data_IF_582349937959
#
_entry.id   IF_582349937959
#
_cell.length_a   1.000
_cell.length_b   1.000
_cell.length_c   1.000
_cell.angle_alpha   90.00
_cell.angle_beta   90.00
_cell.angle_gamma   90.00
#
_symmetry.space_group_name_H-M   'P 1'
#
loop_
_entity.id
_entity.type
_entity.pdbx_description
1 polymer ?
#
# COMPACT_ATOMS: atom_id res chain seq x y z
N UNK A 1 -65.65 -3.72 -3.60
CA UNK A 1 -66.22 -4.96 -3.88
C UNK A 1 -64.78 -5.54 -4.38
N UNK A 2 -64.81 -6.87 -3.92
CA UNK A 2 -65.52 -8.22 -2.64
C UNK A 2 -64.15 -8.53 -1.90
N UNK A 3 -64.20 -8.50 -0.57
CA UNK A 3 -64.53 -9.63 0.29
C UNK A 3 -64.32 -10.98 -0.34
N UNK A 4 -63.41 -11.74 0.60
CA UNK A 4 -63.47 -12.80 1.34
C UNK A 4 -62.14 -13.23 2.54
N UNK A 5 -63.22 -14.08 3.34
CA UNK A 5 -62.38 -14.02 4.56
C UNK A 5 -62.74 -15.56 4.89
N UNK A 6 -61.90 -16.32 5.92
CA UNK A 6 -61.91 -17.45 6.67
C UNK A 6 -61.95 -18.70 5.95
N UNK A 7 -61.05 -19.72 6.47
CA UNK A 7 -61.70 -20.55 7.42
C UNK A 7 -59.96 -21.49 8.28
N UNK A 8 -60.15 -21.82 9.47
CA UNK A 8 -59.47 -22.10 10.63
C UNK A 8 -60.03 -23.59 10.30
N UNK A 9 -58.99 -24.52 10.88
CA UNK A 9 -59.07 -25.61 11.17
C UNK A 9 -58.43 -26.33 12.50
N UNK A 10 -58.46 -25.95 13.37
CA UNK A 10 -57.94 -26.83 14.55
C UNK A 10 -58.04 -27.82 14.33
N UNK A 11 -56.90 -28.83 14.97
CA UNK A 11 -57.13 -30.32 14.78
C UNK A 11 -55.90 -30.35 15.92
N UNK A 12 -56.06 -30.60 17.42
CA UNK A 12 -55.73 -31.59 18.55
C UNK A 12 -55.61 -32.55 18.35
N UNK A 13 -54.90 -33.56 18.73
CA UNK A 13 -54.43 -34.96 18.82
C UNK A 13 -52.68 -35.10 19.57
N UNK A 14 -52.94 -35.89 20.41
CA UNK A 14 -51.91 -35.79 21.28
C UNK A 14 -50.53 -36.14 20.93
N UNK A 15 -49.52 -36.40 21.77
CA UNK A 15 -49.08 -37.45 22.60
C UNK A 15 -47.57 -37.14 23.08
N UNK A 16 -47.04 -37.42 24.33
CA UNK A 16 -45.67 -37.69 25.58
C UNK A 16 -44.82 -36.86 25.06
N UNK A 17 -44.26 -36.25 26.44
CA UNK A 17 -43.44 -35.27 26.93
C UNK A 17 -42.06 -35.87 26.82
N UNK A 18 -40.98 -34.72 27.34
CA UNK A 18 -39.81 -35.17 27.86
C UNK A 18 -39.49 -33.93 28.28
N UNK A 19 -39.30 -33.76 29.66
CA UNK A 19 -38.47 -32.98 30.13
C UNK A 19 -37.34 -32.85 30.12
N UNK A 20 -36.40 -31.63 29.42
CA UNK A 20 -35.53 -30.93 28.88
C UNK A 20 -35.04 -29.74 28.89
N UNK A 21 -34.53 -29.47 30.10
CA UNK A 21 -33.58 -28.24 30.66
C UNK A 21 -32.73 -28.02 29.50
N UNK A 22 -33.13 -27.68 29.04
CA UNK A 22 -31.87 -26.58 27.81
C UNK A 22 -31.58 -25.19 27.98
N UNK A 23 -30.96 -24.39 29.07
CA UNK A 23 -29.55 -24.15 28.70
C UNK A 23 -29.35 -22.93 27.71
N UNK A 24 -29.38 -21.83 28.57
CA UNK A 24 -29.02 -20.60 27.70
C UNK A 24 -27.52 -20.76 27.27
N UNK A 25 -27.35 -20.90 25.41
CA UNK A 25 -26.51 -20.41 25.07
C UNK A 25 -26.54 -19.38 24.18
N UNK A 26 -26.66 -17.82 24.27
CA UNK A 26 -26.07 -16.94 23.66
C UNK A 26 -24.93 -17.49 22.55
N UNK A 27 -25.59 -17.95 21.53
CA UNK A 27 -25.36 -17.42 20.12
C UNK A 27 -24.91 -16.11 19.41
N UNK A 28 -24.04 -15.68 20.04
CA UNK A 28 -23.72 -14.07 19.45
C UNK A 28 -23.25 -14.49 18.36
N UNK A 29 -24.60 -14.33 17.35
CA UNK A 29 -24.23 -14.39 16.09
C UNK A 29 -22.97 -13.33 15.11
N UNK A 30 -21.77 -14.32 15.37
CA UNK A 30 -20.80 -14.00 14.34
C UNK A 30 -21.64 -14.49 13.23
N UNK A 31 -21.98 -14.10 12.14
CA UNK A 31 -22.65 -14.68 10.83
C UNK A 31 -21.72 -14.78 10.12
N UNK A 32 -21.76 -16.25 9.22
CA UNK A 32 -21.21 -16.54 8.09
C UNK A 32 -20.61 -15.58 7.62
N UNK A 33 -19.47 -14.74 7.81
CA UNK A 33 -19.46 -13.77 6.10
C UNK A 33 -18.54 -14.26 5.54
N UNK A 34 -19.00 -14.98 4.30
CA UNK A 34 -18.68 -15.24 3.13
C UNK A 34 -16.77 -14.75 3.15
N UNK A 35 -16.20 -16.00 2.13
CA UNK A 35 -14.76 -15.05 2.37
C UNK A 35 -14.40 -14.29 2.00
N UNK A 36 -15.69 -13.59 1.12
CA UNK A 36 -15.26 -12.03 0.55
C UNK A 36 -15.52 -10.53 1.26
N UNK A 37 -15.75 -10.91 2.33
CA UNK A 37 -16.28 -9.63 3.00
C UNK A 37 -15.35 -9.95 4.40
N UNK A 38 -14.46 -8.27 4.66
CA UNK A 38 -13.26 -8.67 5.62
C UNK A 38 -14.25 -8.38 6.97
N UNK A 39 -13.29 -8.64 7.87
CA UNK A 39 -13.88 -8.74 9.09
C UNK A 39 -14.30 -6.98 9.80
N UNK A 40 -15.14 -7.12 10.54
CA UNK A 40 -15.33 -5.65 10.92
C UNK A 40 -13.63 -4.68 11.39
N UNK A 41 -13.58 -3.82 11.25
CA UNK A 41 -12.58 -3.02 11.17
C UNK A 41 -11.93 -2.47 12.77
N UNK A 42 -10.91 -2.20 13.19
CA UNK A 42 -10.88 -2.24 14.42
C UNK A 42 -11.81 -0.58 15.30
N UNK A 43 -12.72 -0.64 16.21
CA UNK A 43 -13.40 0.58 16.24
C UNK A 43 -13.03 2.23 16.79
N UNK A 44 -11.50 1.65 17.46
CA UNK A 44 -10.42 2.97 18.13
C UNK A 44 -9.47 2.43 17.35
N UNK A 45 -8.79 2.63 16.49
CA UNK A 45 -7.89 2.67 15.98
C UNK A 45 -6.51 3.10 16.33
N UNK A 46 -5.35 3.26 17.11
CA UNK A 46 -4.69 3.77 17.53
C UNK A 46 -4.10 5.45 16.18
N UNK A 47 -3.91 6.34 16.68
CA UNK A 47 -3.58 7.00 15.60
C UNK A 47 -2.08 7.32 15.48
N UNK A 48 -1.38 5.91 15.26
CA UNK A 48 -0.08 5.49 14.92
C UNK A 48 0.27 3.62 14.25
N UNK A 49 1.03 3.28 13.50
CA UNK A 49 1.42 2.42 12.73
C UNK A 49 0.79 1.08 14.02
N UNK A 50 0.24 0.55 13.68
CA UNK A 50 -0.37 -0.77 14.19
C UNK A 50 -0.72 -2.05 13.98
N UNK A 51 -0.98 -3.45 14.09
CA UNK A 51 -1.09 -4.89 13.77
C UNK A 51 -2.44 -4.65 13.06
N UNK A 52 -3.00 -4.89 12.10
CA UNK A 52 -4.12 -5.10 11.63
C UNK A 52 -4.79 -6.17 12.00
N UNK A 53 -6.23 -5.74 11.80
CA UNK A 53 -7.15 -6.91 12.39
C UNK A 53 -6.89 -8.60 12.05
N UNK A 54 -6.11 -8.51 10.61
CA UNK A 54 -6.20 -9.71 9.83
C UNK A 54 -5.45 -9.61 8.87
N UNK A 55 -5.06 -10.65 8.66
CA UNK A 55 -4.08 -11.04 7.14
C UNK A 55 -4.31 -11.54 5.91
N UNK A 56 -4.46 -11.44 4.85
CA UNK A 56 -5.05 -12.08 3.67
C UNK A 56 -3.62 -13.01 2.95
N UNK A 57 -4.12 -13.92 1.78
CA UNK A 57 -3.25 -14.34 1.57
C UNK A 57 -3.18 -13.60 -0.02
N UNK A 58 -2.32 -14.07 -0.79
CA UNK A 58 -1.86 -13.00 -1.93
C UNK A 58 -1.35 -14.11 -3.06
N UNK A 59 -1.69 -14.07 -4.63
CA UNK A 59 -1.49 -14.91 -5.14
C UNK A 59 -0.48 -14.38 -6.43
N UNK A 60 0.27 -14.50 -7.09
CA UNK A 60 1.50 -13.99 -8.24
C UNK A 60 0.03 -14.75 -8.62
N UNK A 61 -0.11 -13.92 -10.27
CA UNK A 61 -0.65 -13.87 -11.30
C UNK A 61 0.86 -14.29 -12.28
N UNK A 62 0.83 -13.30 -12.22
CA UNK A 62 2.51 -13.11 -13.61
C UNK A 62 3.32 -12.17 -13.59
N UNK A 63 4.37 -11.97 -14.09
CA UNK A 63 5.46 -11.03 -14.38
C UNK A 63 5.60 -10.67 -15.80
N UNK A 64 5.91 -9.67 -15.78
CA UNK A 64 5.78 -9.26 -17.43
C UNK A 64 6.71 -7.81 -17.80
N UNK A 65 7.65 -7.77 -18.53
CA UNK A 65 8.68 -6.48 -18.93
C UNK A 65 8.31 -5.21 -20.07
N UNK A 66 8.32 -4.08 -20.07
CA UNK A 66 7.81 -3.50 -21.18
C UNK A 66 9.13 -2.23 -20.62
N UNK A 67 10.01 -2.33 -21.93
CA UNK A 67 10.67 -1.22 -21.89
C UNK A 67 11.99 -1.41 -20.61
N UNK A 68 11.91 -0.08 -19.53
CA UNK A 68 12.96 0.17 -18.71
C UNK A 68 11.82 -0.89 -16.92
N UNK A 69 10.83 -0.89 -17.58
CA UNK A 69 9.76 -1.57 -16.34
C UNK A 69 9.70 -3.07 -16.23
N UNK A 70 9.70 -3.33 -15.24
CA UNK A 70 8.88 -4.50 -14.44
C UNK A 70 7.96 -5.13 -13.73
N UNK A 71 6.91 -5.35 -14.58
CA UNK A 71 5.41 -5.39 -13.72
C UNK A 71 5.11 -6.99 -12.85
N UNK A 72 4.55 -6.72 -11.93
CA UNK A 72 3.98 -7.83 -11.03
C UNK A 72 2.63 -8.09 -10.78
N UNK A 73 1.86 -8.86 -11.65
CA UNK A 73 0.44 -9.01 -10.96
C UNK A 73 -0.21 -9.54 -9.98
N UNK A 74 -1.00 -9.30 -9.27
CA UNK A 74 -0.78 -10.28 -7.86
C UNK A 74 -2.54 -10.24 -7.84
N UNK A 75 -3.54 -10.78 -7.00
CA UNK A 75 -4.73 -10.90 -6.32
C UNK A 75 -4.58 -11.34 -4.98
N UNK A 76 -5.86 -10.96 -3.66
CA UNK A 76 -5.94 -11.20 -3.04
C UNK A 76 -7.19 -10.98 -2.51
N UNK A 77 -8.15 -11.71 -1.24
CA UNK A 77 -9.28 -11.58 -1.13
C UNK A 77 -10.00 -9.96 -1.45
N UNK A 78 -11.24 -9.55 -1.95
CA UNK A 78 -11.11 -8.23 -1.51
C UNK A 78 -11.06 -7.60 -0.38
N UNK A 79 -10.60 -6.58 -0.01
CA UNK A 79 -9.98 -5.94 0.91
C UNK A 79 -10.46 -4.14 0.97
N UNK A 80 -10.28 -4.00 2.29
CA UNK A 80 -10.93 -2.50 3.08
C UNK A 80 -9.72 -1.85 2.61
N UNK A 81 -9.70 -0.77 2.53
CA UNK A 81 -8.53 0.52 2.46
C UNK A 81 -8.93 1.30 2.68
N UNK A 82 -8.36 3.08 2.70
CA UNK A 82 -8.35 4.13 3.29
C UNK A 82 -7.68 4.77 2.22
N UNK A 83 -8.69 6.06 0.97
CA UNK A 83 -8.10 6.72 0.57
C UNK A 83 -7.97 7.97 1.13
N UNK A 84 -6.22 8.80 1.06
CA UNK A 84 -6.29 10.04 1.49
C UNK A 84 -6.34 10.91 0.68
N UNK A 85 -7.07 11.70 1.18
CA UNK A 85 -7.39 13.16 0.10
C UNK A 85 -6.91 14.59 1.37
N UNK A 86 -5.33 14.46 1.42
CA UNK A 86 -4.82 15.41 1.84
C UNK A 86 -4.55 15.07 2.88
N UNK A 87 -5.24 15.31 4.47
CA UNK A 87 -4.85 14.86 5.61
C UNK A 87 -6.60 14.20 5.88
N UNK A 88 -7.26 13.67 5.25
CA UNK A 88 -8.56 13.28 5.42
C UNK A 88 -8.82 11.65 4.59
N UNK A 89 -8.82 10.82 4.86
CA UNK A 89 -9.11 9.58 5.18
C UNK A 89 -10.59 8.79 4.85
N UNK A 90 -10.81 8.81 3.90
CA UNK A 90 -12.14 7.77 3.59
C UNK A 90 -11.86 6.32 3.18
N UNK A 91 -12.69 5.84 3.50
CA UNK A 91 -12.82 4.70 3.66
C UNK A 91 -13.53 3.87 2.30
N UNK A 92 -12.89 2.54 2.08
CA UNK A 92 -13.09 2.31 0.92
C UNK A 92 -13.89 0.49 1.35
N UNK A 93 -14.89 0.58 1.55
CA UNK A 93 -15.02 -0.96 1.70
C UNK A 93 -15.97 -2.07 0.52
N UNK A 94 -15.26 -3.31 0.52
CA UNK A 94 -15.20 -3.91 -0.91
C UNK A 94 -16.99 -4.25 -0.63
N UNK A 95 -17.50 -4.27 -1.83
CA UNK A 95 -19.25 -4.70 -2.29
C UNK A 95 -19.39 -5.85 -2.57
N UNK A 96 -20.65 -6.78 -2.55
CA UNK A 96 -20.72 -8.32 -2.65
C UNK A 96 -20.39 -8.37 -4.16
N UNK A 97 -20.33 -7.47 -5.17
CA UNK A 97 -19.46 -8.13 -6.46
C UNK A 97 -18.02 -8.07 -6.50
N UNK A 98 -17.68 -7.23 -5.47
CA UNK A 98 -16.38 -7.44 -6.08
C UNK A 98 -15.50 -9.25 -5.87
N UNK A 99 -15.13 -9.51 -6.49
CA UNK A 99 -14.37 -10.60 -6.92
C UNK A 99 -13.14 -10.83 -6.24
N UNK A 100 -11.88 -9.58 -6.42
CA UNK A 100 -10.75 -10.04 -6.16
C UNK A 100 -10.35 -8.77 -5.60
N UNK A 101 -9.34 -8.28 -4.66
CA UNK A 101 -8.63 -6.90 -5.18
C UNK A 101 -7.20 -7.51 -5.83
N UNK A 102 -7.45 -6.81 -7.05
CA UNK A 102 -6.05 -6.72 -7.82
C UNK A 102 -4.90 -5.62 -7.82
N UNK A 103 -3.30 -6.31 -7.81
CA UNK A 103 -2.76 -5.29 -7.07
C UNK A 103 -1.32 -5.49 -8.25
N UNK A 104 -0.85 -4.63 -8.68
CA UNK A 104 0.44 -4.29 -9.35
C UNK A 104 1.34 -3.78 -8.73
N UNK A 105 2.67 -4.42 -9.02
CA UNK A 105 3.71 -3.86 -8.09
C UNK A 105 4.46 -3.41 -9.78
N UNK A 106 5.13 -2.59 -9.70
CA UNK A 106 6.20 -1.74 -10.51
C UNK A 106 7.64 -1.43 -10.46
N UNK A 107 8.54 -1.87 -10.76
CA UNK A 107 9.78 -2.06 -10.76
C UNK A 107 10.87 -1.83 -11.88
N UNK A 108 12.46 -1.24 -11.31
CA UNK A 108 13.60 -1.66 -12.23
C UNK A 108 13.73 -2.63 -11.95
N UNK A 109 13.79 -4.15 -13.16
CA UNK A 109 14.40 -5.06 -12.89
C UNK A 109 15.68 -5.91 -12.46
N UNK A 110 16.29 -4.28 -13.28
CA UNK A 110 18.21 -4.42 -12.96
C UNK A 110 18.50 -4.45 -11.36
N UNK A 111 17.91 -2.99 -10.70
CA UNK A 111 18.19 -2.75 -9.09
C UNK A 111 17.17 -3.24 -7.72
N UNK A 112 16.38 -3.51 -8.60
CA UNK A 112 15.09 -3.76 -8.13
C UNK A 112 14.43 -3.35 -6.95
N UNK A 113 14.29 -1.52 -7.69
CA UNK A 113 14.02 -0.46 -6.97
C UNK A 113 12.22 -0.24 -7.45
N UNK A 114 11.44 -0.57 -6.39
CA UNK A 114 10.37 -0.37 -6.85
C UNK A 114 10.02 1.38 -7.45
N UNK A 115 8.98 1.35 -7.92
CA UNK A 115 9.08 2.73 -8.81
C UNK A 115 7.34 3.42 -8.71
N UNK A 116 7.33 4.35 -7.51
CA UNK A 116 6.26 5.21 -6.89
C UNK A 116 6.05 6.27 -8.02
N UNK A 117 4.63 6.52 -8.12
CA UNK A 117 3.94 7.83 -8.77
C UNK A 117 4.44 7.77 -10.34
N UNK A 118 4.41 6.43 -10.95
CA UNK A 118 4.26 5.88 -12.23
C UNK A 118 2.98 6.36 -13.45
N UNK A 119 2.21 6.62 -12.13
CA UNK A 119 0.36 6.36 -12.51
C UNK A 119 0.02 5.17 -13.46
N UNK A 120 -1.16 4.47 -12.74
CA UNK A 120 -0.64 2.92 -13.10
C UNK A 120 -2.57 2.70 -13.53
N UNK A 121 -2.79 2.54 -15.03
CA UNK A 121 -4.45 2.10 -15.35
C UNK A 121 -4.59 0.58 -15.22
N UNK A 122 -5.53 -0.42 -14.86
CA UNK A 122 -5.43 -1.56 -14.90
C UNK A 122 -6.92 -1.69 -15.97
N UNK A 123 -6.72 -2.33 -16.78
CA UNK A 123 -7.85 -2.54 -17.80
C UNK A 123 -7.76 -4.57 -17.71
N UNK A 124 -9.69 -5.10 -17.35
CA UNK A 124 -9.73 -6.12 -17.45
C UNK A 124 -10.30 -6.70 -18.73
N UNK A 125 -10.05 -7.87 -19.69
CA UNK A 125 -10.95 -7.79 -20.71
C UNK A 125 -10.75 -9.55 -20.55
N UNK A 126 -12.26 -10.00 -21.35
CA UNK A 126 -12.79 -11.61 -21.68
C UNK A 126 -12.57 -11.74 -23.09
N UNK A 127 -12.22 -12.25 -23.43
CA UNK A 127 -12.62 -12.31 -24.91
C UNK A 127 -12.59 -11.46 -25.69
N UNK A 128 -11.51 -10.80 -25.46
CA UNK A 128 -11.98 -9.15 -25.94
C UNK A 128 -13.11 -8.04 -26.45
N UNK A 129 -13.45 -8.50 -24.94
CA UNK A 129 -14.73 -7.87 -24.73
C UNK A 129 -14.19 -6.59 -23.54
N UNK A 130 -14.51 -5.78 -23.10
CA UNK A 130 -14.18 -4.91 -21.44
C UNK A 130 -15.19 -5.35 -20.91
N UNK A 131 -13.97 -5.99 -19.31
CA UNK A 131 -15.16 -5.78 -18.23
C UNK A 131 -15.37 -4.88 -17.51
N UNK A 132 -13.63 -3.99 -17.28
CA UNK A 132 -13.55 -2.91 -16.71
C UNK A 132 -11.99 -2.40 -17.17
N UNK A 133 -11.83 -0.98 -16.73
CA UNK A 133 -11.07 -0.81 -16.88
C UNK A 133 -10.60 0.80 -15.77
N UNK A 134 -9.91 0.83 -15.08
CA UNK A 134 -9.60 1.78 -13.72
C UNK A 134 -8.06 2.36 -13.92
N UNK A 135 -8.01 3.60 -13.55
CA UNK A 135 -7.08 3.99 -12.46
C UNK A 135 -6.89 3.59 -11.52
N UNK A 136 -5.91 2.93 -10.61
CA UNK A 136 -5.87 2.29 -9.74
C UNK A 136 -5.25 2.85 -8.78
N UNK A 137 -5.35 2.49 -7.55
CA UNK A 137 -5.03 3.74 -5.99
C UNK A 137 -3.47 2.97 -6.20
N UNK A 138 -2.71 4.05 -5.65
CA UNK A 138 -1.49 3.86 -4.97
C UNK A 138 -1.73 4.05 -4.11
N UNK A 139 -1.41 2.35 -3.32
CA UNK A 139 -1.42 1.72 -2.03
C UNK A 139 -0.18 1.67 -1.35
N UNK A 140 -0.40 1.41 0.09
CA UNK A 140 0.71 0.94 1.23
C UNK A 140 -0.13 0.21 1.97
N UNK A 141 0.86 -0.88 1.77
CA UNK A 141 0.47 -2.40 2.99
C UNK A 141 1.44 -2.90 4.01
N UNK A 142 1.64 -3.29 5.36
CA UNK A 142 2.53 -4.06 6.13
C UNK A 142 2.92 -5.08 5.05
N UNK A 143 2.15 -6.14 4.19
CA UNK A 143 2.76 -6.93 3.95
C UNK A 143 3.06 -7.21 2.76
N UNK A 144 2.80 -5.57 1.35
CA UNK A 144 3.24 -5.96 0.31
C UNK A 144 4.59 -4.63 0.05
N UNK A 145 3.85 -3.45 0.83
CA UNK A 145 4.87 -2.04 0.85
C UNK A 145 4.02 -1.31 -0.05
N UNK A 146 4.70 -0.56 -0.85
CA UNK A 146 4.00 0.28 -1.95
C UNK A 146 3.29 -0.48 -3.39
N UNK A 147 2.35 -0.58 -3.01
CA UNK A 147 1.54 -1.15 -4.62
C UNK A 147 0.55 -0.19 -4.91
N UNK A 148 0.17 -0.89 -6.70
CA UNK A 148 -1.25 -0.46 -6.81
C UNK A 148 -2.26 -1.30 -7.26
N UNK A 149 -3.66 -0.97 -6.55
CA UNK A 149 -4.47 -1.39 -6.70
C UNK A 149 -6.04 -1.28 -6.09
N UNK A 150 -7.12 -2.06 -6.68
CA UNK A 150 -8.37 -2.13 -6.40
C UNK A 150 -9.10 -3.39 -6.15
N UNK A 151 -10.13 -2.98 -5.62
CA UNK A 151 -11.31 -4.48 -6.01
C UNK A 151 -12.09 -4.73 -7.53
N UNK A 152 -12.02 -5.76 -7.72
CA UNK A 152 -12.74 -5.64 -9.25
C UNK A 152 -13.51 -6.94 -9.21
N UNK A 153 -14.66 -6.69 -9.70
CA UNK A 153 -15.88 -7.28 -10.01
C UNK A 153 -15.46 -8.40 -11.38
N UNK A 154 -15.21 -10.09 -11.23
CA UNK A 154 -15.39 -10.42 -12.41
C UNK A 154 -16.63 -11.11 -12.48
N UNK A 155 -17.14 -11.29 -14.05
CA UNK A 155 -18.40 -11.87 -14.23
C UNK A 155 -18.70 -13.77 -13.80
N UNK A 156 -17.44 -14.17 -13.13
CA UNK A 156 -17.69 -15.74 -13.13
C UNK A 156 -16.38 -16.33 -13.43
N UNK A 157 -15.90 -17.30 -13.25
CA UNK A 157 -14.75 -18.30 -13.11
C UNK A 157 -14.28 -17.96 -14.95
N UNK A 158 -13.05 -18.23 -15.54
CA UNK A 158 -12.50 -18.03 -16.57
C UNK A 158 -11.23 -17.68 -16.75
N UNK A 159 -11.33 -17.49 -18.12
CA UNK A 159 -9.76 -16.41 -18.59
C UNK A 159 -10.01 -15.15 -19.00
N UNK A 160 -8.85 -14.23 -18.13
CA UNK A 160 -9.51 -12.94 -18.74
C UNK A 160 -7.87 -12.87 -19.08
N UNK A 161 -7.85 -11.47 -19.75
CA UNK A 161 -6.58 -10.62 -19.50
C UNK A 161 -6.12 -9.66 -19.16
N UNK A 162 -5.38 -9.17 -18.10
CA UNK A 162 -5.03 -7.93 -17.75
C UNK A 162 -4.21 -6.88 -18.16
N UNK A 163 -4.70 -6.08 -18.54
CA UNK A 163 -3.35 -5.34 -19.12
C UNK A 163 -3.48 -4.22 -18.31
N UNK A 164 -2.19 -3.81 -17.98
CA UNK A 164 -1.05 -3.01 -17.41
C UNK A 164 -0.74 -1.90 -17.84
N UNK A 165 -1.19 -0.43 -17.59
CA UNK A 165 -0.33 0.44 -18.24
C UNK A 165 -0.05 1.25 -17.46
N UNK A 166 1.41 1.97 -17.58
CA UNK A 166 1.99 3.54 -16.98
C UNK A 166 2.19 4.84 -17.53
N UNK A 167 2.28 5.72 -16.85
CA UNK A 167 2.36 7.11 -17.43
C UNK A 167 3.49 7.59 -17.98
N UNK A 168 4.85 6.50 -17.05
CA UNK A 168 6.01 6.89 -16.54
C UNK A 168 6.51 7.97 -15.60
N UNK A 169 7.73 8.56 -15.04
CA UNK A 169 7.82 8.77 -13.86
C UNK A 169 7.52 10.36 -14.22
N UNK A 170 7.13 11.12 -13.22
CA UNK A 170 6.94 12.16 -13.27
C UNK A 170 7.91 13.29 -12.38
N UNK A 171 8.84 12.27 -11.47
CA UNK A 171 9.60 12.97 -10.75
C UNK A 171 11.11 12.91 -10.86
N UNK A 172 12.01 13.69 -9.91
CA UNK A 172 13.70 13.67 -10.83
C UNK A 172 14.06 11.86 -10.82
N UNK A 173 14.56 11.74 -11.60
CA UNK A 173 15.57 10.74 -12.02
C UNK A 173 17.00 11.02 -11.91
N UNK A 174 18.18 9.84 -11.33
CA UNK A 174 19.01 9.94 -11.30
C UNK A 174 20.16 9.34 -11.54
N UNK A 175 21.42 9.38 -11.50
CA UNK A 175 22.51 8.18 -12.04
C UNK A 175 21.88 7.82 -13.17
N UNK A 176 21.76 6.15 -12.86
CA UNK A 176 21.24 5.36 -14.31
C UNK A 176 19.81 5.13 -14.70
N UNK A 177 19.26 5.77 -13.94
CA UNK A 177 17.61 6.05 -14.14
C UNK A 177 17.49 7.59 -15.03
N UNK A 178 18.54 8.46 -15.01
CA UNK A 178 18.56 9.83 -15.56
C UNK A 178 17.01 9.84 -16.52
N UNK A 179 17.61 8.70 -18.02
CA UNK A 179 17.23 8.66 -18.73
C UNK A 179 16.33 7.61 -19.05
N UNK A 180 15.59 7.39 -17.85
CA UNK A 180 14.58 5.73 -18.19
C UNK A 180 13.53 6.03 -17.40
N UNK A 181 12.45 5.54 -17.77
CA UNK A 181 11.26 5.47 -17.14
C UNK A 181 10.26 6.84 -17.62
N UNK A 182 11.10 7.91 -18.38
CA UNK A 182 10.14 8.97 -18.74
C UNK A 182 8.90 8.29 -19.59
N UNK A 183 9.12 7.60 -20.24
CA UNK A 183 8.46 6.93 -20.96
C UNK A 183 7.08 5.87 -21.12
N UNK A 184 5.93 6.08 -21.73
CA UNK A 184 4.76 5.07 -20.69
C UNK A 184 5.37 3.66 -21.31
N UNK A 185 4.48 2.89 -20.30
CA UNK A 185 4.70 1.45 -20.76
C UNK A 185 3.50 1.05 -20.87
N UNK A 186 3.67 -0.79 -21.36
CA UNK A 186 2.27 -1.59 -20.99
C UNK A 186 2.29 -2.92 -21.68
N UNK A 187 2.05 -4.21 -20.55
CA UNK A 187 2.00 -5.03 -20.33
C UNK A 187 0.46 -5.48 -20.58
N UNK A 188 0.48 -6.94 -20.90
CA UNK A 188 -0.54 -7.50 -20.52
C UNK A 188 -0.59 -9.48 -20.11
N UNK A 189 -1.17 -9.36 -19.49
CA UNK A 189 -0.73 -10.62 -18.66
C UNK A 189 -1.96 -11.45 -18.41
N UNK A 190 -2.44 -12.42 -18.44
CA UNK A 190 -3.40 -14.02 -18.52
C UNK A 190 -3.62 -13.64 -17.06
N UNK A 191 -4.71 -13.78 -16.89
CA UNK A 191 -5.46 -14.34 -15.70
C UNK A 191 -6.27 -15.64 -15.65
N UNK A 192 -6.16 -16.71 -15.23
CA UNK A 192 -6.80 -17.55 -14.92
C UNK A 192 -7.58 -17.65 -14.06
N UNK A 193 -8.86 -17.37 -13.52
CA UNK A 193 -9.68 -16.93 -12.12
C UNK A 193 -10.91 -18.11 -12.28
N UNK A 194 -10.54 -18.49 -11.08
CA UNK A 194 -11.48 -19.90 -10.34
C UNK A 194 -11.79 -19.06 -9.24
N UNK A 195 -12.86 -18.82 -8.43
CA UNK A 195 -13.80 -18.57 -7.73
C UNK A 195 -13.25 -19.60 -6.48
N UNK A 196 -12.80 -20.69 -6.26
CA UNK A 196 -12.28 -21.81 -5.64
C UNK A 196 -10.43 -21.98 -4.90
N UNK A 197 -10.32 -20.98 -6.44
CA UNK A 197 -9.02 -20.94 -5.66
C UNK A 197 -8.93 -19.50 -5.25
N UNK A 198 -9.71 -18.57 -5.34
CA UNK A 198 -9.89 -17.56 -4.23
C UNK A 198 -10.52 -18.27 -2.94
N UNK A 199 -11.22 -19.09 -3.16
CA UNK A 199 -11.79 -19.33 -1.66
C UNK A 199 -10.62 -20.04 -1.17
N UNK A 200 -9.94 -20.32 -1.86
CA UNK A 200 -8.09 -21.15 -1.18
C UNK A 200 -7.37 -20.18 -0.48
N UNK A 201 -7.51 -18.51 -0.94
CA UNK A 201 -7.04 -17.61 -0.16
C UNK A 201 -7.17 -17.47 1.19
N UNK A 202 -6.33 -17.89 2.29
CA UNK A 202 -6.13 -18.21 3.66
C UNK A 202 -6.25 -16.42 3.97
N UNK A 203 -7.29 -16.56 4.50
CA UNK A 203 -7.52 -15.35 5.73
C UNK A 203 -6.94 -15.51 7.21
N UNK A 204 -6.31 -14.87 7.94
CA UNK A 204 -5.68 -15.67 9.45
C UNK A 204 -5.94 -13.93 10.40
N UNK A 205 -6.69 -14.38 11.32
CA UNK A 205 -6.77 -12.84 12.22
C UNK A 205 -5.19 -13.07 12.92
N UNK A 206 -5.07 -11.50 13.09
CA UNK A 206 -3.62 -11.41 14.09
C UNK A 206 -4.46 -11.40 15.51
N UNK A 207 -3.67 -12.13 16.43
CA UNK A 207 -3.80 -12.21 17.83
C UNK A 207 -3.80 -10.95 18.93
N UNK A 208 -3.31 -10.24 18.08
CA UNK A 208 -2.64 -8.84 18.90
C UNK A 208 -2.96 -7.51 18.08
N UNK A 209 -3.91 -7.26 17.06
CA UNK A 209 -4.66 -6.28 16.56
C UNK A 209 -4.47 -5.18 17.32
N UNK A 210 -4.22 -3.96 17.03
CA UNK A 210 -4.11 -2.73 17.51
C UNK A 210 -3.21 -2.44 18.42
N UNK A 211 -2.56 -3.52 18.71
CA UNK A 211 -1.14 -2.84 19.47
C UNK A 211 -0.22 -2.31 18.40
N UNK A 212 1.10 -1.20 18.79
CA UNK A 212 2.37 -0.84 18.19
C UNK A 212 2.80 -1.84 17.55
N UNK A 213 2.96 -1.98 16.11
CA UNK A 213 3.90 -3.08 15.38
C UNK A 213 3.32 -3.00 13.66
N UNK A 214 3.96 -3.76 13.65
CA UNK A 214 3.58 -4.01 11.73
C UNK A 214 3.49 -5.85 11.64
N UNK A 215 2.94 -6.30 11.15
CA UNK A 215 3.02 -7.39 10.49
C UNK A 215 4.14 -7.82 9.78
N UNK A 216 4.42 -8.84 9.69
CA UNK A 216 5.74 -9.22 8.07
C UNK A 216 5.65 -8.97 7.00
N UNK A 217 6.26 -8.34 6.01
CA UNK A 217 6.33 -8.54 4.59
C UNK A 217 6.21 -10.06 4.28
N UNK A 218 5.19 -10.10 3.00
CA UNK A 218 5.16 -11.29 2.60
C UNK A 218 6.10 -11.46 1.27
N UNK A 219 6.74 -12.06 1.34
CA UNK A 219 7.51 -11.89 0.11
C UNK A 219 6.83 -13.37 -0.96
N UNK A 220 6.57 -11.99 -2.08
CA UNK A 220 6.20 -13.08 -3.02
C UNK A 220 7.44 -13.06 -3.83
N UNK A 221 7.59 -14.53 -4.58
CA UNK A 221 8.94 -14.67 -5.10
C UNK A 221 8.97 -13.89 -6.70
N UNK A 222 9.65 -13.69 -6.79
CA UNK A 222 10.17 -12.48 -8.57
C UNK A 222 8.96 -11.02 -7.93
N UNK A 223 8.25 -10.87 -6.96
CA UNK A 223 8.02 -9.21 -6.58
C UNK A 223 8.49 -8.78 -5.73
N UNK A 224 9.25 -7.77 -5.76
CA UNK A 224 10.27 -7.14 -4.30
C UNK A 224 9.06 -6.07 -3.76
N UNK A 225 9.31 -6.00 -2.13
CA UNK A 225 8.21 -5.43 -1.82
C UNK A 225 9.56 -3.73 -1.57
N UNK A 226 8.36 -2.62 -1.31
CA UNK A 226 9.07 -1.63 -1.66
C UNK A 226 9.79 -1.14 -0.49
N UNK A 227 10.72 -1.74 0.31
CA UNK A 227 11.71 -1.23 1.72
C UNK A 227 12.93 -0.92 1.28
N UNK A 228 12.57 0.56 1.97
CA UNK A 228 13.73 1.12 2.21
C UNK A 228 15.66 0.14 2.68
N UNK A 229 16.52 1.11 2.02
CA UNK A 229 17.94 -0.02 2.16
C UNK A 229 18.27 0.41 3.34
N UNK A 230 18.81 -0.55 4.51
CA UNK A 230 19.57 0.06 5.18
C UNK A 230 20.42 1.17 5.71
N UNK A 231 20.51 2.14 6.65
CA UNK A 231 21.69 3.35 6.40
C UNK A 231 22.74 3.06 5.98
N UNK A 232 23.11 1.84 6.79
CA UNK A 232 24.24 1.54 6.71
C UNK A 232 24.90 1.39 5.32
N UNK A 233 23.78 0.98 4.28
CA UNK A 233 24.01 0.46 3.00
C UNK A 233 23.45 1.27 2.02
N UNK A 234 23.23 2.54 2.37
CA UNK A 234 23.35 3.79 1.73
C UNK A 234 24.44 4.15 1.33
N UNK A 235 24.79 5.47 0.39
CA UNK A 235 25.86 6.19 -0.02
C UNK A 235 25.80 7.18 0.76
N UNK A 236 27.24 8.09 1.01
CA UNK A 236 27.40 9.16 1.51
C UNK A 236 27.33 8.69 3.27
N UNK A 237 27.23 9.97 3.58
CA UNK A 237 27.43 9.85 5.56
C UNK A 237 25.86 10.23 5.62
N UNK A 238 25.64 8.78 6.51
CA UNK A 238 24.05 9.39 7.25
C UNK A 238 24.35 10.33 8.72
N UNK A 239 23.74 10.93 8.62
CA UNK A 239 23.64 12.14 9.59
C UNK A 239 23.00 12.34 10.92
N UNK A 240 21.86 11.30 10.43
CA UNK A 240 20.53 10.89 11.84
C UNK A 240 19.56 10.59 11.24
N UNK A 241 18.87 10.40 12.11
CA UNK A 241 17.32 9.83 12.01
C UNK A 241 16.73 10.40 13.46
N UNK A 242 15.42 10.84 12.47
CA UNK A 242 14.01 11.43 13.14
C UNK A 242 13.24 10.98 13.22
N UNK A 243 11.91 11.00 13.62
CA UNK A 243 10.35 10.58 13.45
C UNK A 243 9.81 11.64 13.75
N UNK A 244 8.54 11.36 12.95
CA UNK A 244 6.92 12.58 12.80
C UNK A 244 6.19 11.39 12.07
N UNK A 245 4.93 11.63 12.90
CA UNK A 245 3.98 10.97 12.46
C UNK A 245 4.10 9.48 12.53
N UNK A 246 4.97 8.54 13.10
CA UNK A 246 5.44 7.67 13.28
C UNK A 246 6.24 7.06 12.15
N UNK A 247 6.96 7.77 10.84
CA UNK A 247 7.61 7.85 9.63
C UNK A 247 8.83 7.76 10.48
N UNK A 248 10.01 7.17 10.04
CA UNK A 248 11.17 6.94 10.25
C UNK A 248 12.14 8.01 8.99
N UNK A 249 12.74 8.99 9.24
CA UNK A 249 13.33 10.36 8.12
C UNK A 249 15.30 9.89 8.65
N UNK A 250 15.50 9.02 7.84
CA UNK A 250 16.96 8.99 7.76
C UNK A 250 17.81 10.02 6.72
N UNK A 251 18.44 11.14 7.23
CA UNK A 251 18.87 12.10 6.47
C UNK A 251 20.37 11.76 6.20
N UNK A 252 21.07 11.90 5.11
CA UNK A 252 22.07 11.44 4.49
C UNK A 252 22.54 13.05 3.92
N UNK A 253 24.08 12.74 3.57
CA UNK A 253 24.76 14.15 2.96
C UNK A 253 25.43 12.91 1.76
N UNK A 254 25.66 13.48 0.98
CA UNK A 254 26.84 12.95 -0.53
C UNK A 254 27.49 14.49 -0.95
N UNK A 255 28.94 13.84 -0.87
CA UNK A 255 30.06 14.98 -1.42
C UNK A 255 30.54 14.38 -2.62
N UNK A 256 31.32 15.63 -3.06
CA UNK A 256 32.02 15.05 -4.21
C UNK A 256 31.65 14.51 -5.13
N UNK A 257 32.32 13.30 -6.04
CA UNK A 257 31.64 12.12 -6.60
C UNK A 257 30.37 11.75 -6.72
N UNK A 258 30.08 11.43 -5.21
CA UNK A 258 28.95 10.63 -4.59
C UNK A 258 27.44 12.18 -4.96
N UNK A 259 27.82 13.12 -4.76
CA UNK A 259 26.95 14.09 -5.21
C UNK A 259 27.26 14.65 -6.62
N UNK A 260 27.99 14.70 -7.38
CA UNK A 260 28.22 15.02 -8.60
C UNK A 260 26.95 14.84 -9.50
N UNK A 261 26.77 13.25 -9.09
CA UNK A 261 25.25 12.69 -10.29
C UNK A 261 24.19 13.96 -10.06
N UNK A 262 24.11 14.36 -8.45
CA UNK A 262 22.84 14.75 -8.19
C UNK A 262 23.08 16.54 -8.67
N UNK A 263 23.92 16.95 -9.79
CA UNK A 263 24.27 18.24 -10.06
C UNK A 263 24.55 19.21 -8.87
N UNK A 264 25.07 18.80 -7.78
CA UNK A 264 25.80 19.62 -6.57
C UNK A 264 26.88 19.21 -5.78
N UNK A 265 27.08 20.12 -4.97
CA UNK A 265 29.11 19.84 -4.29
C UNK A 265 28.42 19.30 -3.36
N UNK A 266 27.47 19.01 -2.58
CA UNK A 266 26.76 18.51 -1.59
C UNK A 266 25.52 18.34 -1.69
N UNK A 267 25.11 16.87 -1.44
CA UNK A 267 23.27 16.62 -1.85
C UNK A 267 22.80 16.13 -0.52
N UNK A 268 21.88 16.32 0.10
CA UNK A 268 20.79 16.14 1.22
C UNK A 268 20.34 15.51 0.60
N UNK A 269 20.24 13.89 1.42
CA UNK A 269 19.29 13.10 0.95
C UNK A 269 18.17 13.01 2.42
N UNK A 270 17.24 12.56 1.98
CA UNK A 270 16.13 12.02 3.20
C UNK A 270 15.74 10.80 2.61
N UNK A 271 15.68 9.73 3.09
CA UNK A 271 14.55 8.63 3.28
C UNK A 271 13.66 8.25 4.10
N UNK A 272 12.45 8.56 3.84
CA UNK A 272 11.42 7.95 4.34
C UNK A 272 11.10 6.78 4.38
N UNK A 273 10.46 6.35 5.99
CA UNK A 273 9.84 4.54 6.00
C UNK A 273 9.27 4.59 6.85
N UNK A 274 8.48 3.07 7.24
CA UNK A 274 7.52 2.96 7.70
C UNK A 274 8.86 2.26 9.14
N UNK A 275 8.35 2.58 10.17
CA UNK A 275 9.10 2.69 11.51
C UNK A 275 9.24 0.96 12.09
N UNK A 276 8.40 -0.25 11.77
CA UNK A 276 8.38 -1.44 12.30
C UNK A 276 9.17 -2.72 10.84
N UNK A 277 8.81 -2.27 9.50
CA UNK A 277 8.75 -3.17 8.49
C UNK A 277 9.66 -2.26 7.51
N UNK A 278 9.85 -1.04 7.76
CA UNK A 278 10.99 -0.01 6.59
C UNK A 278 10.71 -0.05 5.11
N UNK A 279 9.15 0.41 5.21
CA UNK A 279 8.54 -0.05 3.99
C UNK A 279 8.71 2.03 3.07
N UNK A 280 8.78 1.98 2.17
CA UNK A 280 9.04 3.34 1.55
C UNK A 280 8.20 4.52 1.63
N UNK A 281 7.83 5.43 1.25
CA UNK A 281 6.90 6.27 2.40
C UNK A 281 6.98 7.44 0.83
N UNK A 282 6.09 7.08 0.13
CA UNK A 282 6.56 8.23 -1.15
C UNK A 282 5.01 9.24 -1.26
N UNK A 283 5.44 10.10 -2.31
CA UNK A 283 4.15 11.03 -2.49
C UNK A 283 4.09 12.16 -1.17
N UNK A 284 5.32 12.17 -0.70
CA UNK A 284 5.23 13.57 0.42
C UNK A 284 5.83 14.89 0.17
N UNK A 285 5.18 16.00 0.44
CA UNK A 285 6.13 16.54 0.03
C UNK A 285 7.18 17.49 1.75
N UNK A 286 8.11 17.51 1.23
CA UNK A 286 9.00 17.71 2.56
C UNK A 286 10.15 19.23 1.88
N UNK A 287 10.58 20.19 3.51
CA UNK A 287 11.10 20.73 3.65
C UNK A 287 11.77 20.39 4.45
N UNK A 288 13.06 21.63 4.13
CA UNK A 288 14.43 21.56 5.22
C UNK A 288 14.77 23.10 5.64
N UNK A 289 14.45 23.23 6.48
CA UNK A 289 15.55 24.63 7.11
C UNK A 289 16.64 24.17 7.32
N UNK A 290 17.69 24.79 6.83
CA UNK A 290 19.53 24.46 7.12
C UNK A 290 20.21 26.33 7.89
N UNK A 291 20.39 26.13 8.95
CA UNK A 291 20.45 27.62 9.86
C UNK A 291 19.89 28.74 8.92
N UNK A 292 18.58 28.71 9.02
CA UNK A 292 17.40 29.86 8.55
C UNK A 292 16.82 29.68 7.32
N UNK A 293 18.23 29.07 6.41
CA UNK A 293 17.57 28.82 4.99
C UNK A 293 16.65 27.56 4.27
N UNK A 294 15.43 27.81 3.99
CA UNK A 294 14.75 27.16 3.75
C UNK A 294 15.01 26.26 2.38
N UNK A 295 14.87 24.73 2.05
CA UNK A 295 14.50 24.30 0.83
C UNK A 295 13.76 23.42 0.65
N UNK A 296 12.90 23.30 -0.54
CA UNK A 296 12.24 22.10 -0.71
C UNK A 296 13.29 21.13 -1.06
N UNK A 297 12.92 20.17 -0.50
CA UNK A 297 13.19 18.63 -1.04
C UNK A 297 12.51 17.77 -2.32
N UNK A 298 12.91 17.54 -3.54
CA UNK A 298 12.52 17.11 -4.62
C UNK A 298 12.83 15.78 -4.69
N UNK A 299 11.22 15.15 -4.73
CA UNK A 299 10.88 13.32 -4.85
C UNK A 299 11.85 13.02 -6.24
N UNK A 300 12.73 12.09 -5.86
CA UNK A 300 13.76 11.69 -6.67
C UNK A 300 14.23 10.03 -6.46
N UNK A 301 13.92 9.22 -7.37
CA UNK A 301 14.48 8.39 -7.35
C UNK A 301 16.03 7.87 -8.17
N UNK A 302 16.16 6.83 -7.92
CA UNK A 302 17.78 6.56 -7.63
C UNK A 302 18.14 5.39 -7.75
N UNK A 303 19.27 4.47 -8.32
CA UNK A 303 19.51 3.06 -8.20
C UNK A 303 20.54 2.96 -6.87
N UNK A 304 20.64 3.63 -6.34
CA UNK A 304 21.79 3.60 -4.97
C UNK A 304 20.94 4.14 -3.75
N UNK A 305 20.29 5.22 -3.83
CA UNK A 305 19.34 5.54 -3.21
C UNK A 305 17.82 5.32 -2.87
N UNK A 306 17.23 4.76 -4.04
CA UNK A 306 15.76 4.16 -4.18
C UNK A 306 15.18 5.38 -3.86
N UNK A 307 13.68 5.35 -3.52
CA UNK A 307 12.65 6.98 -3.78
C UNK A 307 13.34 7.39 -2.36
N UNK A 308 13.70 8.46 -2.71
CA UNK A 308 14.22 9.74 -1.38
C UNK A 308 13.70 11.22 -1.86
N UNK A 309 13.74 12.23 -0.73
CA UNK A 309 13.48 13.13 -1.03
C UNK A 309 14.82 14.27 -1.09
N UNK A 310 15.12 14.66 -1.79
CA UNK A 310 16.58 15.27 -2.05
C UNK A 310 16.94 17.56 -2.12
N UNK A 311 18.00 17.73 -2.14
CA UNK A 311 18.02 19.30 -2.38
C UNK A 311 19.69 19.39 -2.81
N UNK A 312 20.11 20.14 -3.20
CA UNK A 312 21.74 20.65 -3.14
C UNK A 312 21.59 21.81 -2.30
N UNK A 313 22.60 21.82 -1.81
CA UNK A 313 23.06 22.50 -1.29
C UNK A 313 24.67 23.21 -0.71
N UNK A 314 24.93 24.53 -0.58
CA UNK A 314 26.17 24.90 -0.54
C UNK A 314 27.52 24.05 0.40
N UNK A 315 27.35 24.03 1.43
CA UNK A 315 27.78 23.15 2.62
C UNK A 315 26.76 22.84 3.95
N UNK A 316 27.19 22.02 4.20
CA UNK A 316 26.44 21.55 5.36
C UNK A 316 27.44 20.76 6.92
N UNK A 317 27.30 22.47 7.60
CA UNK A 317 28.65 22.76 8.59
C UNK A 317 28.25 21.52 9.60
N UNK A 318 29.91 21.00 10.32
CA UNK A 318 28.74 20.47 11.89
C UNK A 318 28.44 21.47 12.53
N UNK A 319 27.47 20.92 13.22
CA UNK A 319 26.66 21.20 14.67
C UNK A 319 25.35 22.51 13.87
N UNK A 320 25.26 22.49 12.38
CA UNK A 320 24.48 23.22 11.57
C UNK A 320 22.57 22.49 12.32
N UNK A 321 21.91 23.50 12.62
CA UNK A 321 20.46 22.95 12.68
C UNK A 321 20.06 22.45 11.55
N UNK A 322 19.48 21.66 11.17
CA UNK A 322 18.15 20.85 10.41
C UNK A 322 17.42 20.62 11.09
N UNK A 323 15.77 21.48 10.39
CA UNK A 323 14.82 21.01 10.51
C UNK A 323 13.47 20.53 9.56
N UNK A 324 13.07 19.15 9.67
CA UNK A 324 12.60 18.89 8.53
C UNK A 324 11.09 18.85 8.58
N UNK A 325 10.49 19.44 7.60
CA UNK A 325 8.75 19.63 8.10
C UNK A 325 8.35 19.10 6.63
N UNK A 326 7.48 18.47 7.33
CA UNK A 326 6.58 18.03 6.34
C UNK A 326 5.04 18.94 5.75
N UNK A 327 5.48 18.94 4.79
CA UNK A 327 4.15 20.28 3.79
C UNK A 327 2.77 18.66 3.26
N UNK A 328 2.93 17.89 2.82
CA UNK A 328 2.29 17.17 2.52
C UNK A 328 2.60 15.70 2.94
N UNK A 329 1.56 15.02 3.95
CA UNK A 329 1.57 13.76 3.98
C UNK A 329 1.96 12.59 3.03
N UNK A 330 2.22 11.50 2.99
CA UNK A 330 1.83 10.68 1.85
C UNK A 330 1.11 10.24 1.11
N UNK A 331 0.74 10.97 0.16
CA UNK A 331 -0.48 10.77 -0.55
C UNK A 331 -0.60 9.65 -1.51
N UNK A 332 -1.03 8.30 -0.65
CA UNK A 332 -1.42 7.37 -0.70
C UNK A 332 -2.11 6.34 -0.15
N UNK A 333 -3.38 5.76 -0.71
CA UNK A 333 -3.87 5.54 0.61
C UNK A 333 -3.62 4.11 0.99
N UNK A 334 -4.12 3.31 1.98
CA UNK A 334 -3.45 2.81 3.38
C UNK A 334 -4.50 1.25 3.18
N UNK A 335 -3.82 0.69 4.14
CA UNK A 335 -4.35 -0.50 4.58
C UNK A 335 -4.48 -0.20 5.83
N UNK A 336 -5.85 -1.73 6.15
CA UNK A 336 -5.43 -1.37 8.27
C UNK A 336 -4.13 -1.42 8.79
N UNK A 337 -3.84 -1.27 9.63
CA UNK A 337 -2.86 -0.85 10.35
C UNK A 337 -1.71 0.26 9.80
N UNK A 338 -2.21 1.16 9.09
CA UNK A 338 -1.49 2.26 8.70
C UNK A 338 -2.82 3.36 7.99
N UNK A 339 -3.71 3.12 8.53
CA UNK A 339 -4.38 4.14 7.58
C UNK A 339 -5.08 5.75 8.55
N UNK A 340 -4.44 5.32 9.95
CA UNK A 340 -4.37 6.64 10.73
C UNK A 340 -2.62 7.20 11.09
N UNK A 341 -1.84 6.55 10.33
CA UNK A 341 -0.23 6.81 10.21
C UNK A 341 -0.20 7.78 9.48
N UNK A 342 0.78 8.27 9.75
CA UNK A 342 1.67 9.66 8.49
C UNK A 342 0.79 10.81 8.42
N UNK A 343 -0.44 10.99 9.30
CA UNK A 343 -1.19 12.29 8.67
C UNK A 343 -0.79 13.39 9.21
N UNK A 344 -0.55 13.40 10.54
CA UNK A 344 -0.22 14.84 11.46
C UNK A 344 1.17 14.52 11.66
N UNK A 345 1.83 14.80 11.09
CA UNK A 345 3.76 14.95 11.05
C UNK A 345 4.27 16.45 11.44
N UNK A 346 4.63 16.31 12.52
CA UNK A 346 4.89 17.86 13.24
C UNK A 346 6.44 17.96 12.75
N UNK A 347 6.78 19.30 12.60
CA UNK A 347 8.11 19.37 12.63
C UNK A 347 9.24 18.57 13.32
N UNK A 348 10.39 18.55 12.57
CA UNK A 348 11.35 17.66 13.56
C UNK A 348 12.59 18.17 12.79
N UNK A 349 13.51 18.53 14.37
CA UNK A 349 15.11 18.57 14.43
C UNK A 349 16.27 17.75 14.51
N UNK A 350 17.52 18.01 13.68
CA UNK A 350 18.56 17.36 13.91
C UNK A 350 19.66 18.41 14.17
N UNK A 351 20.28 18.14 14.77
CA UNK A 351 22.07 18.41 14.69
C UNK A 351 23.17 17.54 13.55
N UNK A 352 23.74 17.92 12.79
CA UNK A 352 24.37 17.49 12.40
C UNK A 352 26.18 17.25 12.64
#
# INVERSE_FOLDING_TARGET
MRRRTLLRVAGLGGAVGVLGTAGCLDRGGAGDRGPGTPPPPLEDPPTAVYRPSNVSGTRLVGVADDGPFRFGLLYSLPSRFWELVGQTGYRRDPTPEDSIHLMATVWDPDSGVVLPEVGLTTEVRRDGDLVTEEAVYAMLSQRLGFHYGDNFALPGDGEYTVRLRVGGLQIRRTGAFADRFADPATVEVPLQFEAADRAGLERRPVTDAGRPGAVEPSPVVDVPNAVARSPSALPGTHRGQVRTGDAVLDVLSLDGEAAAQFEAETYLAVVVRTPYNGMVLPAMGLRVTLDGAEHRLLRTVDPDLGYHYGVAVDDLRPGARLTLTTTTPPQVARHEGYETAFVEMPPVSLTL
#
